data_IF_787330114371
#
_entry.id   IF_787330114371
#
_cell.length_a   1.000
_cell.length_b   1.000
_cell.length_c   1.000
_cell.angle_alpha   90.00
_cell.angle_beta   90.00
_cell.angle_gamma   90.00
#
_symmetry.space_group_name_H-M   'P 1'
#
loop_
_entity.id
_entity.type
_entity.pdbx_description
1 polymer ?
#
# COMPACT_ATOMS: atom_id res chain seq x y z
N UNK A 1 -20.67 -0.12 2.40
CA UNK A 1 -19.66 -1.06 2.17
C UNK A 1 -18.29 -0.26 1.21
N UNK A 2 -17.24 -0.50 2.25
CA UNK A 2 -15.58 0.30 1.38
C UNK A 2 -15.71 -0.51 0.34
N UNK A 3 -15.35 0.56 -0.96
CA UNK A 3 -15.10 0.49 -2.12
C UNK A 3 -14.15 -0.36 -2.39
N UNK A 4 -14.02 -1.90 -3.54
CA UNK A 4 -12.52 -2.16 -3.35
C UNK A 4 -11.00 -1.02 -3.37
N UNK A 5 -10.12 -1.45 -3.17
CA UNK A 5 -9.59 -0.61 -3.87
C UNK A 5 -8.74 -1.18 -4.58
N UNK A 6 -7.59 -0.25 -4.98
CA UNK A 6 -6.54 -0.71 -6.31
C UNK A 6 -4.90 -0.30 -5.84
N UNK A 7 -4.12 -1.19 -5.87
CA UNK A 7 -2.89 -1.21 -6.15
C UNK A 7 -2.68 -1.20 -7.84
N UNK A 8 -1.57 -0.02 -8.43
CA UNK A 8 -1.14 -0.15 -9.41
C UNK A 8 0.29 0.33 -9.53
N UNK A 9 1.04 -0.08 -10.71
CA UNK A 9 3.01 0.12 -10.61
C UNK A 9 2.68 1.90 -10.79
N UNK A 10 3.64 2.36 -10.20
CA UNK A 10 4.25 3.58 -10.84
C UNK A 10 5.72 4.00 -11.46
N UNK A 11 6.01 5.17 -11.93
CA UNK A 11 7.06 5.35 -12.48
C UNK A 11 8.30 5.67 -10.59
N UNK A 12 9.17 4.67 -11.41
CA UNK A 12 10.39 4.46 -10.25
C UNK A 12 10.32 3.10 -9.70
N UNK A 13 9.03 2.05 -10.11
CA UNK A 13 9.16 1.29 -9.64
C UNK A 13 8.48 0.68 -7.96
N UNK A 14 8.07 2.28 -7.44
CA UNK A 14 7.08 2.30 -6.36
C UNK A 14 5.74 1.62 -6.55
N UNK A 15 4.66 1.20 -5.61
CA UNK A 15 3.51 0.78 -5.68
C UNK A 15 2.46 2.27 -5.23
N UNK A 16 1.71 2.55 -6.19
CA UNK A 16 0.49 3.47 -5.80
C UNK A 16 -0.98 2.27 -4.94
N UNK A 17 -1.49 2.58 -3.96
CA UNK A 17 -2.60 2.36 -3.52
C UNK A 17 -3.97 3.62 -3.30
N UNK A 18 -4.70 3.08 -3.83
CA UNK A 18 -5.86 4.13 -4.25
C UNK A 18 -7.07 2.98 -3.40
N UNK A 19 -7.15 3.85 -2.20
CA UNK A 19 -8.44 3.39 -0.99
C UNK A 19 -9.45 4.53 -0.87
N UNK A 20 -11.16 4.27 -1.09
CA UNK A 20 -11.61 5.62 -0.93
C UNK A 20 -11.04 6.69 -1.41
N UNK A 21 -11.01 8.03 -0.73
CA UNK A 21 -10.60 9.25 -1.68
C UNK A 21 -9.31 9.53 -1.36
N UNK A 22 -8.27 8.57 -0.63
CA UNK A 22 -6.88 8.18 0.13
C UNK A 22 -5.89 8.04 -1.49
N UNK A 23 -4.46 8.33 -1.22
CA UNK A 23 -3.60 7.83 -1.95
C UNK A 23 -2.31 7.35 -1.10
N UNK A 24 -2.07 5.94 -1.14
CA UNK A 24 -0.76 5.75 -0.71
C UNK A 24 0.24 5.49 -1.03
N UNK A 25 1.73 5.02 -0.95
CA UNK A 25 2.84 4.45 -1.69
C UNK A 25 3.58 3.76 -0.72
N UNK A 26 4.11 2.65 -1.64
CA UNK A 26 4.94 1.65 -1.08
C UNK A 26 6.57 1.76 -2.24
N UNK A 27 7.49 2.22 -1.08
CA UNK A 27 8.78 2.91 -2.29
C UNK A 27 9.00 1.05 -2.60
N UNK A 28 9.95 1.39 -3.45
CA UNK A 28 10.22 0.49 -4.42
C UNK A 28 11.75 -0.36 -3.62
N UNK A 29 12.51 0.61 -2.58
CA UNK A 29 13.47 0.07 -1.94
C UNK A 29 12.79 -1.09 -0.76
N UNK A 30 11.92 -0.69 -0.26
CA UNK A 30 10.93 -1.58 0.72
C UNK A 30 10.33 -2.37 0.09
N UNK A 31 9.79 -3.00 -1.03
CA UNK A 31 9.13 -4.00 -1.92
C UNK A 31 10.35 -4.87 -2.12
N UNK A 32 11.84 -4.95 -1.51
CA UNK A 32 12.56 -5.76 -1.81
C UNK A 32 12.34 -6.60 -0.46
N UNK A 33 12.07 -5.90 0.48
CA UNK A 33 12.39 -6.09 2.41
C UNK A 33 10.81 -6.97 2.39
N UNK A 34 9.82 -6.72 1.61
CA UNK A 34 8.43 -7.65 1.95
C UNK A 34 8.74 -9.05 0.99
N UNK A 35 9.03 -8.75 -0.34
CA UNK A 35 9.13 -9.98 -1.30
C UNK A 35 9.89 -10.86 -1.11
N UNK A 36 11.41 -10.65 -0.51
CA UNK A 36 12.23 -11.42 -0.30
C UNK A 36 12.65 -12.07 1.17
N UNK A 37 12.78 -11.10 2.29
CA UNK A 37 12.64 -11.31 3.42
C UNK A 37 11.47 -11.31 4.81
N UNK A 38 9.92 -10.97 3.80
CA UNK A 38 8.60 -11.06 4.36
C UNK A 38 8.43 -10.20 5.61
N UNK A 39 9.28 -9.41 5.65
CA UNK A 39 9.59 -7.95 6.24
C UNK A 39 8.20 -6.99 6.22
N UNK A 40 7.72 -6.79 6.96
CA UNK A 40 6.72 -5.60 7.41
C UNK A 40 7.91 -4.50 6.49
N UNK A 41 6.97 -3.87 6.20
CA UNK A 41 7.22 -2.56 5.42
C UNK A 41 6.26 -1.63 5.63
N UNK A 42 6.62 0.11 5.44
CA UNK A 42 5.89 1.28 5.10
C UNK A 42 5.15 1.42 4.43
N UNK A 43 3.80 1.87 4.69
CA UNK A 43 2.75 2.01 3.88
C UNK A 43 2.88 4.44 3.76
N UNK A 44 3.17 4.92 2.73
CA UNK A 44 3.71 6.08 2.89
C UNK A 44 2.52 7.04 2.28
N UNK A 45 2.70 8.27 2.44
CA UNK A 45 1.62 9.23 2.01
C UNK A 45 2.68 10.70 1.38
N UNK A 46 2.65 11.38 0.78
CA UNK A 46 2.83 12.72 0.81
C UNK A 46 1.86 13.87 0.89
N UNK A 47 2.25 14.22 2.40
CA UNK A 47 1.41 15.64 2.72
C UNK A 47 1.79 16.89 2.20
N UNK A 48 1.17 17.82 2.06
CA UNK A 48 1.88 19.06 1.95
C UNK A 48 1.08 19.82 3.25
N UNK A 49 1.66 20.83 3.51
CA UNK A 49 1.25 21.42 4.75
C UNK A 49 1.67 22.68 4.66
N UNK A 50 1.03 23.72 4.87
CA UNK A 50 1.39 25.40 4.52
C UNK A 50 2.12 25.86 6.39
N UNK A 51 3.35 26.37 6.25
CA UNK A 51 4.20 26.43 7.55
C UNK A 51 3.45 28.10 7.76
N UNK A 52 3.56 28.27 9.22
CA UNK A 52 2.87 29.38 9.52
C UNK A 52 3.56 30.86 8.69
N UNK A 53 4.47 30.57 8.01
CA UNK A 53 4.97 31.40 7.15
C UNK A 53 4.20 31.65 5.64
N UNK A 54 3.57 30.90 5.20
CA UNK A 54 2.91 31.05 3.99
C UNK A 54 3.71 29.98 3.17
N UNK A 55 4.66 29.16 3.72
CA UNK A 55 5.51 28.33 2.45
C UNK A 55 4.83 26.96 2.96
N UNK A 56 4.37 26.61 1.14
CA UNK A 56 4.34 24.67 1.16
C UNK A 56 5.52 23.91 1.21
N UNK A 57 5.07 23.08 2.22
CA UNK A 57 6.34 21.99 2.68
C UNK A 57 5.77 20.45 2.24
N UNK A 58 6.15 19.67 1.33
CA UNK A 58 5.79 18.74 1.02
C UNK A 58 6.51 17.27 1.97
N UNK A 59 5.85 16.64 3.30
CA UNK A 59 6.38 15.72 3.85
C UNK A 59 5.94 14.20 3.41
N UNK A 60 6.86 13.57 3.88
CA UNK A 60 6.63 12.30 3.73
C UNK A 60 6.66 11.41 4.78
N UNK A 61 4.36 10.98 4.92
CA UNK A 61 3.91 10.44 6.70
C UNK A 61 4.15 8.96 6.04
N UNK A 62 4.22 8.36 7.45
CA UNK A 62 3.83 6.86 7.39
C UNK A 62 2.69 6.62 7.92
N UNK A 63 1.69 5.91 7.09
CA UNK A 63 -0.03 6.33 6.98
C UNK A 63 -0.06 4.73 7.35
N UNK A 64 0.69 3.87 7.05
CA UNK A 64 0.42 2.61 7.73
C UNK A 64 1.24 1.24 7.57
N UNK A 65 1.36 -0.05 7.08
CA UNK A 65 2.41 -0.81 6.92
C UNK A 65 1.61 -1.88 6.16
N UNK A 66 2.27 -2.64 5.13
CA UNK A 66 2.26 -3.71 4.55
C UNK A 66 3.16 -5.13 4.88
N UNK A 67 2.00 -6.27 4.92
CA UNK A 67 2.36 -7.39 5.44
C UNK A 67 2.25 -8.88 5.01
N UNK A 68 3.06 -9.86 4.92
CA UNK A 68 2.80 -11.33 3.98
C UNK A 68 1.49 -11.15 5.37
N UNK A 69 0.60 -11.70 4.86
CA UNK A 69 -0.15 -13.15 5.61
C UNK A 69 0.35 -14.41 6.24
N UNK A 70 -0.06 -14.88 7.01
CA UNK A 70 0.45 -16.02 8.18
C UNK A 70 0.28 -17.47 7.38
N UNK A 71 0.02 -17.53 5.83
CA UNK A 71 0.22 -18.72 4.41
C UNK A 71 1.06 -18.30 3.81
N UNK A 72 1.43 -16.86 3.62
CA UNK A 72 1.86 -16.48 2.92
C UNK A 72 1.90 -16.66 1.44
N UNK A 73 0.34 -16.36 1.13
CA UNK A 73 0.11 -16.30 -0.10
C UNK A 73 -0.76 -14.80 -0.62
N UNK A 74 -0.86 -13.98 0.45
CA UNK A 74 -1.45 -12.37 0.29
C UNK A 74 -0.57 -11.73 0.89
N UNK A 75 -0.37 -10.34 0.60
CA UNK A 75 -0.08 -8.86 1.25
C UNK A 75 -1.44 -8.55 1.32
N UNK A 76 -1.62 -8.28 2.86
CA UNK A 76 -2.34 -7.31 3.91
C UNK A 76 -1.83 -5.99 3.53
N UNK A 77 -2.58 -4.95 3.68
CA UNK A 77 -1.85 -3.61 3.61
C UNK A 77 -2.80 -2.94 4.34
N UNK A 78 -2.34 -2.41 6.10
CA UNK A 78 -3.33 -1.61 6.89
C UNK A 78 -3.00 -0.24 6.69
N UNK A 79 -4.33 0.72 6.34
CA UNK A 79 -3.84 1.90 6.14
C UNK A 79 -5.13 2.40 7.86
N UNK A 80 -4.70 4.19 7.16
CA UNK A 80 -5.61 4.97 8.46
C UNK A 80 -7.16 4.62 8.11
N UNK A 81 -7.53 4.44 6.65
CA UNK A 81 -8.79 4.27 6.11
C UNK A 81 -8.89 2.97 6.18
N UNK A 82 -8.47 1.83 6.05
CA UNK A 82 -9.25 0.24 6.42
C UNK A 82 -7.75 -0.75 6.35
N UNK A 83 -8.62 -1.69 6.21
CA UNK A 83 -7.20 -3.01 5.99
C UNK A 83 -7.57 -3.97 4.88
N UNK A 84 -6.99 -3.59 4.02
CA UNK A 84 -6.90 -4.98 2.73
C UNK A 84 -6.47 -5.71 2.37
N UNK A 85 -6.70 -6.72 1.26
CA UNK A 85 -5.44 -7.92 0.94
C UNK A 85 -5.62 -8.03 -0.41
N UNK A 86 -4.48 -8.30 -0.51
CA UNK A 86 -4.44 -8.73 -2.39
C UNK A 86 -3.46 -10.16 -2.49
N UNK A 87 -3.46 -10.94 -3.36
CA UNK A 87 -3.07 -12.52 -3.80
C UNK A 87 -1.35 -12.04 -3.92
N UNK A 88 -0.42 -12.37 -3.44
CA UNK A 88 1.02 -12.39 -3.47
C UNK A 88 1.04 -12.34 -5.21
N UNK A 89 0.66 -13.15 -5.51
CA UNK A 89 1.04 -13.44 -7.24
C UNK A 89 0.20 -12.08 -7.74
N UNK A 90 -0.76 -11.74 -7.89
CA UNK A 90 -1.06 -10.10 -8.09
C UNK A 90 0.04 -9.26 -8.16
N UNK A 91 0.24 -8.72 -6.13
CA UNK A 91 0.97 -8.10 -5.80
C UNK A 91 2.35 -7.84 -7.00
N UNK A 92 3.05 -9.13 -6.63
CA UNK A 92 4.21 -9.58 -7.51
C UNK A 92 4.12 -9.13 -8.80
N UNK A 93 3.16 -9.53 -9.99
CA UNK A 93 2.74 -8.45 -11.19
C UNK A 93 3.05 -7.37 -10.88
N UNK A 94 2.08 -7.09 -10.22
CA UNK A 94 2.07 -5.39 -10.34
C UNK A 94 3.45 -4.96 -9.89
N UNK A 95 4.24 -5.67 -9.08
CA UNK A 95 5.59 -4.61 -8.54
C UNK A 95 6.65 -5.06 -9.56
N UNK A 96 6.81 -5.56 -10.29
CA UNK A 96 7.40 -5.81 -11.70
C UNK A 96 6.72 -5.20 -13.05
N UNK A 97 6.11 -4.92 -12.75
CA UNK A 97 5.45 -3.84 -13.52
C UNK A 97 4.35 -4.89 -15.32
N UNK A 98 4.53 -6.35 -14.81
CA UNK A 98 4.09 -7.54 -15.56
C UNK A 98 2.77 -7.23 -15.65
N UNK A 99 1.94 -6.24 -14.89
CA UNK A 99 0.49 -6.16 -14.44
C UNK A 99 0.31 -4.05 -14.12
N UNK A 100 -0.66 -3.96 -14.58
CA UNK A 100 -0.95 -2.12 -14.94
C UNK A 100 -1.32 -2.34 -13.31
N UNK A 101 -2.08 -2.94 -13.17
CA UNK A 101 -2.92 -2.74 -11.72
C UNK A 101 -3.46 -4.41 -11.03
N UNK A 102 -4.26 -4.26 -10.01
CA UNK A 102 -4.64 -5.59 -8.56
C UNK A 102 -6.10 -4.93 -7.82
N UNK A 103 -6.68 -5.52 -8.61
CA UNK A 103 -7.76 -5.48 -6.65
C UNK A 103 -7.42 -5.33 -5.51
N UNK A 104 -7.89 -4.26 -4.83
CA UNK A 104 -7.73 -4.83 -3.25
C UNK A 104 -9.21 -5.32 -2.52
N UNK A 105 -8.82 -6.23 -2.14
CA UNK A 105 -10.35 -6.27 -1.17
C UNK A 105 -9.97 -6.39 0.27
N UNK A 106 -11.55 -5.88 0.68
CA UNK A 106 -11.24 -4.92 2.02
C UNK A 106 -11.33 -6.32 3.16
N UNK A 107 -10.94 -5.70 4.65
CA UNK A 107 -10.72 -7.19 5.59
C UNK A 107 -11.74 -6.82 6.81
N UNK A 108 -12.65 -7.09 6.52
CA UNK A 108 -13.77 -6.61 7.39
C UNK A 108 -13.07 -7.40 8.96
N UNK A 109 -13.19 -6.44 10.00
CA UNK A 109 -12.74 -7.05 11.19
C UNK A 109 -13.41 -7.78 11.69
N UNK A 110 -13.11 -9.52 11.88
CA UNK A 110 -14.09 -10.16 12.81
C UNK A 110 -14.57 -11.50 12.00
N UNK A 111 -14.53 -11.54 10.87
CA UNK A 111 -14.62 -12.55 9.67
C UNK A 111 -13.67 -13.00 9.56
N UNK A 112 -12.21 -12.82 9.76
CA UNK A 112 -10.67 -13.83 9.73
C UNK A 112 -10.51 -14.37 10.09
N UNK A 113 -10.79 -15.60 10.28
CA UNK A 113 -10.10 -16.59 11.55
C UNK A 113 -8.83 -17.55 10.75
#
# INVERSE_FOLDING_TARGET
>A
MTEPGTLSHSTGGALHIAVDAEHYRIEAEDLKSLLFYGRVIPITEDRSRTTPGGILVSEVAIEGHAAMNASGKAVMLHTRVGSYIVPLISFQRVARGEAISAPLFPLIPGVTG
#
